data_IF_435068352254
#
_entry.id   IF_435068352254
#
_cell.length_a   1.000
_cell.length_b   1.000
_cell.length_c   1.000
_cell.angle_alpha   90.00
_cell.angle_beta   90.00
_cell.angle_gamma   90.00
#
_symmetry.space_group_name_H-M   'P 1'
#
loop_
_entity.id
_entity.type
_entity.pdbx_description
1 polymer ?
#
# COMPACT_ATOMS: atom_id res chain seq x y z
N UNK A 1 -1.83 -30.31 15.19
CA UNK A 1 -1.14 -30.70 14.01
C UNK A 1 -1.73 -31.03 13.10
N UNK A 2 -3.06 -30.11 12.78
CA UNK A 2 -4.18 -30.34 11.37
C UNK A 2 -3.14 -29.48 10.37
N UNK A 3 -2.32 -28.72 11.10
CA UNK A 3 -2.00 -27.40 10.29
C UNK A 3 -0.31 -27.77 9.48
N UNK A 4 0.42 -29.33 9.63
CA UNK A 4 1.63 -29.79 9.45
C UNK A 4 1.13 -30.55 8.16
N UNK A 5 -0.15 -31.32 8.61
CA UNK A 5 -0.60 -32.11 7.29
C UNK A 5 -1.29 -31.59 6.06
N UNK A 6 -1.43 -29.88 6.12
CA UNK A 6 -1.84 -29.72 4.84
C UNK A 6 -0.79 -28.90 4.52
N UNK A 7 0.21 -28.54 4.89
CA UNK A 7 1.32 -27.72 4.11
C UNK A 7 2.91 -28.84 3.74
N UNK A 8 2.77 -30.15 4.19
CA UNK A 8 3.33 -31.34 4.11
C UNK A 8 4.94 -30.73 4.46
N UNK A 9 5.74 -29.91 5.19
CA UNK A 9 6.65 -29.38 5.78
C UNK A 9 6.50 -28.69 6.77
N UNK A 10 7.14 -28.80 7.79
CA UNK A 10 7.19 -28.18 9.20
C UNK A 10 8.81 -28.14 9.13
N UNK A 11 9.40 -27.10 8.48
CA UNK A 11 11.19 -27.09 9.55
C UNK A 11 10.81 -26.23 10.58
N UNK A 12 11.48 -27.00 11.53
CA UNK A 12 11.89 -26.94 13.11
C UNK A 12 13.05 -25.23 13.24
N UNK A 13 13.00 -24.34 13.83
CA UNK A 13 14.23 -23.78 14.28
C UNK A 13 15.12 -23.99 15.14
N UNK A 14 16.48 -23.38 15.09
CA UNK A 14 16.78 -24.04 16.28
C UNK A 14 16.60 -23.98 17.89
N UNK A 15 15.55 -23.81 18.03
CA UNK A 15 14.72 -23.34 19.41
C UNK A 15 13.46 -24.33 19.06
N UNK A 16 12.86 -24.79 18.32
CA UNK A 16 12.41 -25.85 18.51
C UNK A 16 10.65 -25.25 18.08
N UNK A 17 10.82 -24.28 17.90
CA UNK A 17 9.22 -23.68 17.04
C UNK A 17 8.89 -23.87 15.80
N UNK A 18 8.06 -24.36 15.35
CA UNK A 18 7.56 -24.74 14.18
C UNK A 18 7.72 -23.22 13.05
N UNK A 19 8.61 -23.44 12.22
CA UNK A 19 8.94 -22.34 11.15
C UNK A 19 7.90 -22.26 10.00
N UNK A 20 6.67 -21.75 10.14
CA UNK A 20 5.46 -22.10 9.01
C UNK A 20 6.68 -21.32 8.35
N UNK A 21 6.80 -22.13 6.94
CA UNK A 21 7.44 -21.55 5.90
C UNK A 21 6.23 -21.32 5.21
N UNK A 22 5.68 -20.02 4.87
CA UNK A 22 4.70 -19.69 3.79
C UNK A 22 5.79 -20.02 2.41
N UNK A 23 5.36 -20.85 2.42
CA UNK A 23 5.32 -21.08 0.62
C UNK A 23 4.50 -20.67 -0.04
N UNK A 24 4.81 -19.11 0.10
CA UNK A 24 3.98 -18.23 -1.41
C UNK A 24 4.02 -19.07 -2.43
N UNK A 25 3.30 -20.16 -3.43
CA UNK A 25 3.42 -20.56 -4.17
C UNK A 25 3.09 -19.65 -4.92
N UNK A 26 3.98 -19.52 -6.39
CA UNK A 26 3.80 -18.52 -7.14
C UNK A 26 2.61 -18.70 -7.84
N UNK A 27 1.78 -17.76 -7.93
CA UNK A 27 0.16 -18.01 -8.70
C UNK A 27 0.88 -18.03 -10.27
N UNK A 28 -0.04 -19.22 -10.73
CA UNK A 28 -0.10 -20.19 -11.96
C UNK A 28 -0.13 -18.44 -13.04
N UNK A 29 0.45 -18.45 -14.00
CA UNK A 29 0.28 -17.44 -15.15
C UNK A 29 -1.18 -17.16 -15.71
N UNK A 30 -2.13 -18.33 -15.36
CA UNK A 30 -3.26 -18.04 -15.65
C UNK A 30 -4.05 -17.19 -14.10
N UNK A 31 -3.88 -17.43 -12.99
CA UNK A 31 -4.51 -16.81 -12.36
C UNK A 31 -3.95 -15.48 -12.02
N UNK A 32 -2.64 -14.95 -11.94
CA UNK A 32 -2.26 -13.69 -11.98
C UNK A 32 -2.72 -13.31 -12.95
N UNK A 33 -2.87 -13.86 -14.56
CA UNK A 33 -3.55 -12.67 -15.37
C UNK A 33 -5.01 -12.21 -14.90
N UNK A 34 -5.66 -13.44 -14.81
CA UNK A 34 -7.15 -13.36 -14.38
C UNK A 34 -7.52 -12.17 -13.05
N UNK A 35 -6.37 -12.26 -12.13
CA UNK A 35 -6.34 -11.20 -11.11
C UNK A 35 -6.15 -10.19 -10.98
N UNK A 36 -4.91 -10.07 -12.67
CA UNK A 36 -4.60 -8.47 -13.10
C UNK A 36 -6.14 -8.15 -13.85
N UNK A 37 -6.86 -8.66 -14.74
CA UNK A 37 -7.57 -8.53 -15.11
C UNK A 37 -8.90 -7.94 -14.35
N UNK A 38 -9.25 -8.52 -13.21
CA UNK A 38 -10.26 -8.01 -11.90
C UNK A 38 -9.42 -6.77 -11.82
N UNK A 39 -8.38 -6.60 -11.18
CA UNK A 39 -7.49 -5.26 -10.78
C UNK A 39 -7.79 -4.53 -11.66
N UNK A 40 -7.65 -4.88 -13.31
CA UNK A 40 -8.25 -3.25 -13.78
C UNK A 40 -9.90 -3.20 -13.85
N UNK A 41 -10.11 -4.36 -14.09
CA UNK A 41 -11.76 -3.93 -14.19
C UNK A 41 -12.29 -3.13 -12.71
N UNK A 42 -12.27 -3.34 -12.17
CA UNK A 42 -12.53 -3.28 -10.56
C UNK A 42 -12.31 -1.68 -10.18
N UNK A 43 -10.70 -1.11 -10.83
CA UNK A 43 -10.24 -0.02 -10.03
C UNK A 43 -11.05 1.00 -11.60
N UNK A 44 -10.92 0.22 -12.60
CA UNK A 44 -11.62 1.43 -13.90
C UNK A 44 -13.03 2.07 -13.69
N UNK A 45 -14.03 0.68 -12.85
CA UNK A 45 -14.81 0.96 -12.37
C UNK A 45 -15.60 1.74 -10.99
N UNK A 46 -14.59 2.00 -10.09
CA UNK A 46 -14.23 2.40 -8.88
C UNK A 46 -14.25 3.81 -9.41
N UNK A 47 -13.05 4.07 -10.38
CA UNK A 47 -12.86 5.42 -10.62
C UNK A 47 -13.52 6.20 -11.39
N UNK A 48 -14.40 5.70 -12.38
CA UNK A 48 -15.64 5.83 -13.09
C UNK A 48 -17.03 6.46 -12.44
N UNK A 49 -16.99 5.27 -11.23
CA UNK A 49 -18.42 5.48 -9.90
C UNK A 49 -18.05 6.84 -9.29
N UNK A 50 -16.67 6.80 -8.74
CA UNK A 50 -16.39 7.77 -7.47
C UNK A 50 -15.71 8.76 -8.62
N UNK A 51 -16.05 9.18 -9.67
CA UNK A 51 -15.42 10.18 -10.45
C UNK A 51 -15.81 11.81 -9.64
N UNK A 52 -17.25 11.44 -9.59
CA UNK A 52 -18.03 12.78 -8.98
C UNK A 52 -17.07 13.31 -7.66
N UNK A 53 -17.48 12.18 -6.47
CA UNK A 53 -17.13 12.63 -4.96
C UNK A 53 -14.79 12.38 -5.58
N UNK A 54 -14.50 12.50 -5.92
CA UNK A 54 -13.18 12.65 -6.42
C UNK A 54 -13.03 13.83 -6.84
N UNK A 55 -13.48 14.83 -7.49
CA UNK A 55 -13.46 16.06 -8.20
C UNK A 55 -14.33 16.92 -6.56
N UNK A 56 -15.06 16.56 -6.05
CA UNK A 56 -15.33 17.32 -5.32
C UNK A 56 -14.08 17.36 -3.75
N UNK A 57 -13.88 16.08 -3.52
CA UNK A 57 -12.54 16.17 -2.49
C UNK A 57 -11.79 16.74 -3.06
N UNK A 58 -10.99 16.49 -4.31
CA UNK A 58 -9.73 17.71 -4.95
C UNK A 58 -9.99 18.90 -5.31
N UNK A 59 -11.11 19.30 -5.17
CA UNK A 59 -11.73 20.87 -5.06
C UNK A 59 -11.23 21.40 -3.70
N UNK A 60 -12.46 20.69 -2.28
CA UNK A 60 -12.18 21.21 -1.07
C UNK A 60 -10.44 21.01 -0.77
N UNK A 61 -9.60 20.20 -1.12
CA UNK A 61 -8.66 20.05 -0.50
C UNK A 61 -7.67 20.94 -1.34
N UNK A 62 -7.88 21.40 -2.58
CA UNK A 62 -7.16 22.50 -3.01
C UNK A 62 -7.54 23.70 -2.46
N UNK A 63 -9.01 24.38 -1.96
CA UNK A 63 -9.30 25.86 -1.56
C UNK A 63 -8.06 25.19 -0.07
N UNK A 64 -7.88 24.60 0.58
CA UNK A 64 -7.07 24.30 2.31
C UNK A 64 -5.52 24.40 1.56
N UNK A 65 -4.92 25.28 0.25
CA UNK A 65 -3.80 25.82 -0.31
C UNK A 65 -2.96 24.82 -0.67
N UNK A 66 -2.73 24.47 -2.00
CA UNK A 66 -1.58 23.67 -2.58
C UNK A 66 -2.59 23.00 -3.71
N UNK A 67 -1.45 21.70 -4.12
CA UNK A 67 -2.28 20.77 -4.80
C UNK A 67 -3.14 19.93 -4.13
N UNK A 68 -4.18 19.07 -5.03
CA UNK A 68 -5.25 18.21 -4.53
C UNK A 68 -4.21 17.41 -4.05
N UNK A 69 -3.27 16.25 -4.52
CA UNK A 69 -2.61 15.10 -5.18
C UNK A 69 -1.46 15.63 -4.40
N UNK A 70 -0.91 14.75 -3.37
CA UNK A 70 0.51 13.82 -3.07
C UNK A 70 0.92 12.73 -3.68
N UNK A 71 1.87 12.73 -3.88
CA UNK A 71 3.06 11.64 -4.32
C UNK A 71 4.00 11.38 -3.31
N UNK A 72 4.07 10.08 -2.87
CA UNK A 72 5.37 10.14 -2.12
C UNK A 72 5.87 8.28 -3.04
N UNK A 73 7.10 8.31 -2.59
CA UNK A 73 8.39 7.34 -2.92
C UNK A 73 7.56 6.07 -2.15
N UNK A 74 7.45 4.83 -2.49
CA UNK A 74 7.57 3.57 -1.95
C UNK A 74 7.72 2.25 -2.86
N UNK A 75 8.04 1.38 -1.93
CA UNK A 75 8.60 0.12 -2.52
C UNK A 75 7.53 -0.79 -2.87
N UNK A 76 7.52 -1.14 -4.12
CA UNK A 76 6.69 -2.20 -5.08
C UNK A 76 7.49 -3.49 -4.97
N UNK A 77 6.82 -3.87 -6.08
CA UNK A 77 7.47 -5.35 -6.63
C UNK A 77 8.88 -5.51 -6.82
N UNK A 78 9.50 -6.30 -6.93
CA UNK A 78 11.07 -6.42 -6.64
C UNK A 78 11.66 -5.10 -6.49
N UNK A 79 11.48 -4.59 -4.81
CA UNK A 79 11.88 -3.29 -4.18
C UNK A 79 11.87 -2.56 -5.17
N UNK A 80 11.38 -2.17 -5.96
CA UNK A 80 11.59 -1.04 -7.25
C UNK A 80 10.29 -0.08 -6.75
N UNK A 81 11.06 0.93 -6.64
CA UNK A 81 10.60 2.52 -6.15
C UNK A 81 9.38 2.97 -7.16
N UNK A 82 8.40 2.87 -6.42
CA UNK A 82 6.82 3.84 -7.65
C UNK A 82 6.55 4.82 -6.43
N UNK A 83 5.64 5.86 -7.20
CA UNK A 83 5.22 6.90 -6.42
C UNK A 83 3.65 7.11 -6.28
N UNK A 84 3.10 6.39 -5.19
CA UNK A 84 2.20 6.25 -4.46
C UNK A 84 1.19 7.18 -4.88
N UNK A 85 -0.13 7.49 -4.75
CA UNK A 85 -1.10 8.50 -5.51
C UNK A 85 -2.04 8.38 -4.19
N UNK A 86 -2.19 9.89 -3.45
CA UNK A 86 -3.26 10.28 -2.54
C UNK A 86 -3.61 11.47 -2.21
N UNK A 87 -4.61 11.76 -1.92
CA UNK A 87 -5.11 13.26 -1.55
C UNK A 87 -4.28 13.82 -0.48
N UNK A 88 -3.61 15.22 -0.88
CA UNK A 88 -3.11 15.62 0.23
C UNK A 88 -4.14 16.21 1.46
N UNK A 89 -3.45 15.44 2.32
CA UNK A 89 -3.89 15.67 4.22
C UNK A 89 -3.41 15.88 4.91
N UNK A 90 -2.33 16.56 4.61
CA UNK A 90 -1.04 17.52 5.48
C UNK A 90 -1.05 18.52 5.39
N UNK A 91 -0.26 19.85 5.51
CA UNK A 91 0.37 21.50 5.35
C UNK A 91 1.19 21.08 4.83
N UNK A 92 1.63 21.85 3.46
CA UNK A 92 2.82 21.82 2.90
C UNK A 92 3.65 22.42 3.87
N UNK A 93 5.09 21.22 3.26
CA UNK A 93 6.44 21.09 4.14
C UNK A 93 6.16 20.45 5.28
N UNK A 94 5.28 19.71 5.16
CA UNK A 94 4.62 18.78 6.27
C UNK A 94 6.23 17.80 6.35
N UNK A 95 6.67 17.37 5.96
CA UNK A 95 8.09 15.84 5.85
C UNK A 95 9.21 16.76 5.10
N UNK A 96 9.49 18.59 5.76
CA UNK A 96 10.70 19.37 5.54
C UNK A 96 11.40 18.31 6.45
N UNK A 97 10.87 17.76 7.79
CA UNK A 97 12.38 17.27 8.69
C UNK A 97 12.40 16.23 8.88
N UNK A 98 11.96 15.42 7.70
CA UNK A 98 12.23 13.86 7.14
C UNK A 98 11.32 13.07 7.14
N UNK A 99 11.41 11.77 7.04
CA UNK A 99 10.41 10.68 6.94
C UNK A 99 9.76 10.41 8.45
N UNK A 100 8.63 10.52 8.68
CA UNK A 100 8.36 10.63 10.40
C UNK A 100 6.96 9.85 10.24
N UNK A 101 6.75 8.90 11.19
CA UNK A 101 4.97 8.21 10.95
C UNK A 101 4.58 9.10 12.04
N UNK A 102 3.37 9.28 11.07
CA UNK A 102 1.73 9.78 11.22
C UNK A 102 1.32 9.25 12.28
N UNK A 103 1.03 9.90 13.60
CA UNK A 103 -0.57 9.53 14.33
C UNK A 103 -1.56 10.41 14.13
N UNK A 104 -2.75 9.70 14.63
CA UNK A 104 -4.08 10.20 14.72
C UNK A 104 -4.07 11.95 15.02
N UNK A 105 -3.65 12.48 16.40
CA UNK A 105 -3.95 13.56 16.65
C UNK A 105 -1.68 14.40 16.22
N UNK A 106 -1.48 14.18 15.06
CA UNK A 106 -0.38 14.85 14.25
C UNK A 106 -0.35 16.10 14.05
N UNK A 107 0.08 16.94 14.66
CA UNK A 107 0.11 18.66 13.89
C UNK A 107 -0.07 18.87 12.53
N UNK A 108 0.47 17.79 11.78
CA UNK A 108 0.41 18.41 10.22
C UNK A 108 -0.65 17.99 9.65
N UNK A 109 -1.75 17.42 10.41
CA UNK A 109 -2.79 17.10 9.18
C UNK A 109 -3.92 18.40 9.31
N UNK A 110 -4.04 18.61 8.38
CA UNK A 110 -5.34 19.33 8.15
C UNK A 110 -6.23 19.01 8.66
N UNK A 111 -7.76 20.35 8.62
CA UNK A 111 -8.42 20.18 9.37
C UNK A 111 -9.43 18.89 8.50
N UNK A 112 -9.55 19.36 6.88
CA UNK A 112 -10.28 18.21 6.42
C UNK A 112 -9.43 17.31 5.86
N UNK A 113 -8.09 17.29 6.01
CA UNK A 113 -7.17 15.86 5.93
C UNK A 113 -7.20 14.89 7.26
N UNK A 114 -7.54 15.48 7.94
CA UNK A 114 -8.48 14.73 9.14
C UNK A 114 -9.80 13.81 9.05
N UNK A 115 -10.88 14.54 8.69
CA UNK A 115 -11.99 14.14 7.75
C UNK A 115 -11.63 12.67 6.72
N UNK A 116 -10.32 13.17 5.73
CA UNK A 116 -10.60 12.19 4.51
C UNK A 116 -9.37 11.05 5.46
N UNK A 117 -8.35 10.71 5.98
CA UNK A 117 -7.60 9.96 6.75
C UNK A 117 -8.93 9.45 7.48
N UNK A 118 -9.72 9.59 8.49
CA UNK A 118 -10.56 9.09 9.33
C UNK A 118 -11.48 7.92 8.26
N UNK A 119 -11.72 8.38 7.16
CA UNK A 119 -12.71 7.82 6.12
C UNK A 119 -12.11 6.88 4.93
N UNK A 120 -10.50 7.27 4.92
CA UNK A 120 -9.74 6.54 3.93
C UNK A 120 -10.06 7.19 3.24
N UNK A 121 -10.45 8.11 2.13
CA UNK A 121 -10.58 9.07 1.20
C UNK A 121 -9.27 9.50 0.74
N UNK A 122 -8.54 9.69 1.32
CA UNK A 122 -7.38 10.49 1.06
C UNK A 122 -6.23 8.81 0.09
N UNK A 123 -7.03 7.86 0.30
CA UNK A 123 -6.61 6.81 -0.42
C UNK A 123 -7.18 6.47 -1.84
N UNK A 124 -8.15 6.78 -2.26
CA UNK A 124 -9.19 6.62 -3.13
C UNK A 124 -8.01 6.85 -4.69
N UNK A 125 -7.06 8.17 -4.40
CA UNK A 125 -6.62 7.68 -6.17
C UNK A 125 -5.88 6.93 -6.19
N UNK A 126 -5.44 6.03 -5.12
CA UNK A 126 -4.62 4.64 -5.19
C UNK A 126 -5.16 3.69 -6.82
N UNK A 127 -6.48 3.76 -6.71
CA UNK A 127 -6.96 2.75 -7.72
C UNK A 127 -6.38 3.56 -9.19
N UNK A 128 -5.70 4.55 -9.53
CA UNK A 128 -4.98 5.09 -10.52
C UNK A 128 -3.76 4.63 -10.56
N UNK A 129 -2.73 3.90 -9.41
CA UNK A 129 -1.56 2.85 -9.23
C UNK A 129 -2.04 1.47 -9.73
N UNK A 130 -3.03 0.96 -8.96
CA UNK A 130 -3.42 -0.18 -9.67
C UNK A 130 -3.74 -0.61 -11.02
N UNK A 131 -4.42 0.62 -11.95
CA UNK A 131 -4.33 0.86 -13.87
C UNK A 131 -3.50 0.61 -14.07
N UNK A 132 -2.40 1.31 -13.76
CA UNK A 132 -1.24 1.72 -13.99
C UNK A 132 0.01 0.29 -14.18
N UNK A 133 -0.15 -0.68 -12.82
CA UNK A 133 0.30 -1.57 -12.46
C UNK A 133 1.07 -1.57 -11.26
N UNK A 134 1.29 -0.34 -10.85
CA UNK A 134 2.18 -0.36 -9.41
C UNK A 134 1.90 -1.12 -8.85
N UNK A 135 0.29 -1.16 -8.21
CA UNK A 135 -0.19 -1.49 -7.07
C UNK A 135 -1.38 -2.27 -8.05
N UNK A 136 -1.60 -3.69 -6.83
CA UNK A 136 -2.71 -4.38 -6.75
C UNK A 136 -4.04 -4.10 -5.64
N UNK A 137 -5.16 -4.54 -5.96
CA UNK A 137 -6.13 -4.46 -4.97
C UNK A 137 -6.01 -5.15 -3.76
N UNK A 138 -5.15 -5.92 -3.59
CA UNK A 138 -5.36 -6.86 -2.58
C UNK A 138 -3.58 -7.25 -2.53
N UNK A 139 -3.17 -7.22 -1.33
CA UNK A 139 -1.61 -7.21 -1.56
C UNK A 139 -1.23 -6.60 -0.12
N UNK A 140 0.74 -6.53 0.25
CA UNK A 140 0.84 -6.06 1.13
C UNK A 140 1.40 -4.74 0.91
N UNK A 141 1.23 -3.94 2.30
CA UNK A 141 0.89 -2.57 2.19
C UNK A 141 2.85 -2.27 1.78
N UNK A 142 2.87 -1.30 1.06
CA UNK A 142 3.83 -0.59 0.00
C UNK A 142 4.58 0.36 1.17
N UNK A 143 6.14 -0.25 1.96
CA UNK A 143 6.45 0.68 2.64
C UNK A 143 7.67 1.90 1.75
N UNK A 144 8.02 2.89 2.73
CA UNK A 144 8.97 3.95 2.31
C UNK A 144 10.41 3.23 2.51
N UNK A 145 10.94 3.16 1.47
CA UNK A 145 12.58 2.64 1.40
C UNK A 145 12.97 2.96 2.76
N UNK A 146 13.25 4.20 3.46
CA UNK A 146 13.97 4.59 4.75
C UNK A 146 13.44 3.69 5.99
N UNK A 147 12.08 3.18 6.06
CA UNK A 147 11.75 2.09 6.99
C UNK A 147 11.83 0.59 6.60
N UNK A 148 11.87 0.70 5.50
CA UNK A 148 12.06 -0.97 4.45
C UNK A 148 12.85 -1.33 5.17
N UNK A 149 14.42 -0.56 4.84
CA UNK A 149 15.93 -0.82 5.60
C UNK A 149 15.87 -0.97 6.84
N UNK A 150 15.49 -0.47 7.57
CA UNK A 150 15.14 -0.55 8.99
C UNK A 150 14.50 -2.19 9.79
N UNK A 151 13.50 -1.97 9.01
CA UNK A 151 12.94 -3.67 9.39
C UNK A 151 13.65 -4.72 8.52
N UNK A 152 14.07 -4.64 7.36
CA UNK A 152 14.93 -5.58 7.05
C UNK A 152 16.43 -5.99 8.19
N UNK A 153 16.95 -5.07 8.56
CA UNK A 153 18.41 -5.06 9.49
C UNK A 153 17.73 -6.21 10.29
N UNK A 154 16.55 -5.64 10.94
CA UNK A 154 15.93 -6.36 11.81
C UNK A 154 14.99 -8.13 11.66
N UNK A 155 14.74 -8.42 10.56
CA UNK A 155 13.91 -8.98 10.04
C UNK A 155 13.94 -9.77 8.95
N UNK A 156 15.23 -10.05 7.88
CA UNK A 156 15.74 -10.16 6.90
C UNK A 156 14.75 -11.32 5.94
N UNK A 157 13.79 -11.74 6.68
CA UNK A 157 12.76 -12.48 6.02
C UNK A 157 11.38 -11.93 5.38
N UNK A 158 11.15 -10.07 5.59
CA UNK A 158 10.66 -9.58 5.58
C UNK A 158 11.09 -8.75 3.60
N UNK A 159 12.19 -9.68 3.24
CA UNK A 159 12.48 -9.27 1.79
C UNK A 159 11.03 -10.30 0.69
N UNK A 160 10.37 -11.29 1.78
CA UNK A 160 9.68 -12.03 0.65
C UNK A 160 8.37 -11.40 0.34
N UNK A 161 8.01 -9.64 1.07
CA UNK A 161 6.49 -9.55 0.77
C UNK A 161 7.20 -8.62 -0.75
N UNK A 162 8.31 -8.23 -1.15
CA UNK A 162 8.75 -7.42 -2.43
C UNK A 162 8.44 -8.71 -3.28
N UNK A 163 8.48 -9.86 -3.35
CA UNK A 163 8.18 -11.32 -4.16
C UNK A 163 6.56 -11.02 -5.21
N UNK A 164 5.62 -10.21 -4.29
CA UNK A 164 4.19 -9.97 -4.95
C UNK A 164 4.21 -8.41 -5.12
N UNK A 165 2.86 -8.39 -5.87
CA UNK A 165 2.63 -6.62 -5.77
C UNK A 165 1.92 -6.13 -4.56
N UNK A 166 2.36 -4.65 -4.44
CA UNK A 166 1.32 -4.35 -3.07
C UNK A 166 0.09 -3.83 -3.30
N UNK A 167 -0.76 -3.74 -2.74
CA UNK A 167 -2.05 -3.54 -2.87
C UNK A 167 -2.28 -2.45 -1.76
N UNK A 168 -3.58 -2.26 -2.07
CA UNK A 168 -4.45 -1.07 -1.72
C UNK A 168 -4.56 -1.31 -0.23
N UNK A 169 -5.26 -2.72 0.22
CA UNK A 169 -5.64 -3.34 1.61
C UNK A 169 -4.90 -5.06 1.40
#
# INVERSE_FOLDING_TARGET
>A
DTYGILSGMVDIDEHGLPLMEWHLEPMDPWQRNTKRLADIGISALALLCLSPLLLVVAFVVIRDGGPAFFRQERLGKHARTFKILKFRSMHMGAESAGPQLSSEEDPRITGIGRFLRKYRLDELPQFWNVLTGDMSLVGPRPERAYFADQILEKAPQYRHIYKVQPGIT
#
